data_IF_372907249882
#
_entry.id   IF_372907249882
#
_cell.length_a   1.000
_cell.length_b   1.000
_cell.length_c   1.000
_cell.angle_alpha   90.00
_cell.angle_beta   90.00
_cell.angle_gamma   90.00
#
_symmetry.space_group_name_H-M   'P 1'
#
loop_
_entity.id
_entity.type
_entity.pdbx_description
1 polymer ?
#
# COMPACT_ATOMS: atom_id res chain seq x y z
N UNK A 1 17.47 -1.64 13.64
CA UNK A 1 17.79 -2.40 12.68
C UNK A 1 16.82 -2.95 11.88
N UNK A 2 15.88 -4.10 13.10
CA UNK A 2 15.37 -4.84 12.58
C UNK A 2 13.67 -4.16 11.77
N UNK A 3 13.36 -3.18 12.40
CA UNK A 3 12.58 -2.08 12.53
C UNK A 3 12.27 -2.10 10.68
N UNK A 4 13.72 -1.20 10.30
CA UNK A 4 13.89 -0.88 8.86
C UNK A 4 13.61 -1.57 8.15
N UNK A 5 14.30 -3.15 8.04
CA UNK A 5 14.23 -4.19 7.47
C UNK A 5 12.71 -4.73 7.18
N UNK A 6 11.83 -4.60 8.36
CA UNK A 6 10.58 -4.77 8.23
C UNK A 6 9.91 -3.81 7.03
N UNK A 7 9.93 -2.53 7.63
CA UNK A 7 9.39 -1.55 6.62
C UNK A 7 9.63 -1.65 5.37
N UNK A 8 11.27 -1.88 4.78
CA UNK A 8 11.66 -2.41 3.51
C UNK A 8 10.65 -3.45 2.74
N UNK A 9 10.93 -4.46 3.50
CA UNK A 9 10.13 -5.63 3.16
C UNK A 9 9.05 -5.86 3.07
N UNK A 10 7.82 -4.97 3.63
CA UNK A 10 6.49 -4.43 3.68
C UNK A 10 6.94 -3.82 2.47
N UNK A 11 7.11 -2.59 2.15
CA UNK A 11 7.39 -1.76 1.09
C UNK A 11 7.74 -2.28 -0.41
N UNK A 12 8.25 -3.33 -0.69
CA UNK A 12 9.24 -4.15 -1.64
C UNK A 12 7.86 -4.24 -2.32
N UNK A 13 7.46 -5.66 -1.28
CA UNK A 13 5.99 -6.45 -1.42
C UNK A 13 4.70 -5.79 -2.16
N UNK A 14 4.67 -4.18 -1.16
CA UNK A 14 3.56 -3.77 -1.48
C UNK A 14 3.41 -3.14 -3.54
N UNK A 15 4.96 -2.36 -3.53
CA UNK A 15 4.91 -2.05 -4.90
C UNK A 15 5.31 -3.21 -5.75
N UNK A 16 6.10 -4.50 -5.87
CA UNK A 16 5.70 -5.74 -6.88
C UNK A 16 4.33 -6.02 -6.70
N UNK A 17 3.47 -6.28 -5.97
CA UNK A 17 1.97 -6.74 -5.89
C UNK A 17 1.04 -5.47 -6.98
N UNK A 18 1.46 -4.12 -6.56
CA UNK A 18 0.90 -3.11 -7.19
C UNK A 18 1.37 -3.28 -8.56
N UNK A 19 2.42 -3.41 -8.93
CA UNK A 19 3.26 -3.21 -10.62
C UNK A 19 2.50 -4.84 -11.21
N UNK A 20 2.66 -5.51 -10.30
CA UNK A 20 1.83 -7.23 -10.82
C UNK A 20 0.42 -6.62 -11.35
N UNK A 21 -0.23 -5.98 -10.68
CA UNK A 21 -1.75 -6.05 -11.30
C UNK A 21 -1.65 -5.17 -12.89
N UNK A 22 -1.08 -4.19 -12.85
CA UNK A 22 -0.77 -3.13 -14.02
C UNK A 22 0.28 -4.26 -15.08
N UNK A 23 1.07 -4.72 -14.73
CA UNK A 23 1.78 -5.71 -15.85
C UNK A 23 0.61 -6.84 -16.33
N UNK A 24 0.00 -7.57 -15.66
CA UNK A 24 -0.98 -8.45 -15.76
C UNK A 24 -1.91 -8.40 -16.66
N UNK A 25 -2.55 -6.75 -16.24
CA UNK A 25 -3.59 -6.48 -16.60
C UNK A 25 -4.80 -6.86 -15.84
N UNK A 26 -4.68 -8.08 -14.46
CA UNK A 26 -5.69 -8.44 -14.09
C UNK A 26 -6.01 -8.38 -12.61
N UNK A 27 -6.77 -8.46 -12.07
CA UNK A 27 -7.63 -7.70 -10.87
C UNK A 27 -8.24 -9.15 -9.87
N UNK A 28 -8.25 -10.37 -10.61
CA UNK A 28 -8.88 -11.21 -10.45
C UNK A 28 -8.92 -11.97 -9.36
N UNK A 29 -8.02 -11.90 -8.53
CA UNK A 29 -7.55 -12.83 -7.69
C UNK A 29 -7.74 -11.80 -6.39
N UNK A 30 -7.79 -10.58 -6.51
CA UNK A 30 -7.96 -9.61 -5.46
C UNK A 30 -9.45 -9.47 -4.97
N UNK A 31 -9.77 -9.08 -3.81
CA UNK A 31 -11.19 -9.00 -3.07
C UNK A 31 -11.26 -7.51 -3.28
N UNK A 32 -12.45 -6.40 -3.57
CA UNK A 32 -12.35 -5.80 -3.17
C UNK A 32 -12.70 -5.20 -2.11
N UNK A 33 -12.68 -5.81 -0.92
CA UNK A 33 -12.64 -6.02 0.70
C UNK A 33 -10.90 -5.69 0.74
N UNK A 34 -10.23 -6.73 0.64
CA UNK A 34 -8.79 -6.69 0.44
C UNK A 34 -8.09 -5.14 -0.17
N UNK A 35 -8.31 -4.91 -1.12
CA UNK A 35 -8.12 -3.11 -1.67
C UNK A 35 -8.38 -2.15 -0.95
N UNK A 36 -9.46 -2.01 -0.48
CA UNK A 36 -10.26 -1.09 0.37
C UNK A 36 -9.58 -1.20 1.84
N UNK A 37 -9.30 -2.66 2.50
CA UNK A 37 -8.53 -2.51 3.59
C UNK A 37 -7.36 -2.02 4.01
N UNK A 38 -6.51 -2.52 2.87
CA UNK A 38 -5.27 -1.81 2.18
C UNK A 38 -4.96 -0.36 2.36
N UNK A 39 -5.87 0.26 1.47
CA UNK A 39 -6.07 1.61 1.27
C UNK A 39 -6.70 2.37 2.60
N UNK A 40 -7.21 1.93 3.31
CA UNK A 40 -8.14 2.46 4.42
C UNK A 40 -6.74 2.26 5.81
N UNK A 41 -5.93 1.11 5.82
CA UNK A 41 -4.68 1.01 6.27
C UNK A 41 -3.63 1.66 6.33
N UNK A 42 -3.08 1.88 5.19
CA UNK A 42 -2.15 3.25 5.11
C UNK A 42 -2.71 4.27 5.19
N UNK A 43 -3.59 5.05 5.34
CA UNK A 43 -4.11 6.42 4.96
C UNK A 43 -4.28 6.42 6.63
N UNK A 44 -4.99 5.60 7.59
CA UNK A 44 -4.68 5.36 8.70
C UNK A 44 -3.50 5.83 9.96
N UNK A 45 -2.79 5.05 8.90
CA UNK A 45 -1.00 4.89 9.72
C UNK A 45 -0.53 6.60 9.43
N UNK A 46 -0.73 6.71 8.11
CA UNK A 46 -0.26 8.24 7.78
C UNK A 46 -0.92 9.02 8.67
N UNK A 47 -2.18 8.98 8.76
CA UNK A 47 -3.23 10.09 9.81
C UNK A 47 -2.77 9.83 11.41
N UNK A 48 -2.20 8.70 11.65
CA UNK A 48 -1.83 8.27 12.84
C UNK A 48 -0.32 9.19 13.21
N UNK A 49 0.86 8.82 12.37
CA UNK A 49 1.86 9.12 12.68
C UNK A 49 1.76 10.57 12.62
N UNK A 50 1.24 11.56 11.74
CA UNK A 50 0.52 12.88 11.85
C UNK A 50 0.27 13.98 13.35
N UNK A 51 -0.84 12.62 13.61
CA UNK A 51 -1.64 13.18 15.04
C UNK A 51 -0.68 13.07 16.27
N UNK A 52 0.35 12.21 16.15
CA UNK A 52 1.70 12.15 17.43
C UNK A 52 2.87 12.97 17.13
N UNK A 53 3.42 13.33 15.82
CA UNK A 53 4.35 14.38 15.13
C UNK A 53 5.33 12.90 15.13
N UNK A 54 5.53 11.31 14.54
CA UNK A 54 6.05 10.55 14.55
C UNK A 54 6.79 10.63 13.46
N UNK A 55 7.97 11.28 12.84
CA UNK A 55 8.44 11.51 11.80
C UNK A 55 8.82 10.05 10.76
N UNK A 56 9.06 8.93 11.91
CA UNK A 56 9.37 7.35 11.28
C UNK A 56 8.51 6.48 10.68
N UNK A 57 7.15 6.99 11.23
CA UNK A 57 5.57 6.43 10.86
C UNK A 57 5.16 7.11 9.75
N UNK A 58 5.11 8.42 9.53
CA UNK A 58 5.16 9.42 8.90
C UNK A 58 5.77 9.34 7.05
N UNK A 59 7.24 8.44 7.38
CA UNK A 59 7.56 8.69 6.44
C UNK A 59 7.49 7.58 4.96
N UNK A 60 7.72 6.25 6.42
CA UNK A 60 7.43 4.90 6.12
C UNK A 60 5.52 4.88 5.29
N UNK A 61 5.01 5.63 5.93
CA UNK A 61 3.62 5.55 5.25
C UNK A 61 3.57 6.55 4.27
N UNK A 62 4.18 7.26 3.87
CA UNK A 62 4.05 8.22 3.06
C UNK A 62 4.77 7.31 1.91
N UNK A 63 5.74 6.68 1.71
CA UNK A 63 6.25 5.40 1.00
C UNK A 63 5.31 4.64 0.21
N UNK A 64 4.38 4.12 1.55
CA UNK A 64 3.40 3.01 1.09
C UNK A 64 1.84 2.95 0.44
N UNK A 65 1.82 4.74 1.15
CA UNK A 65 0.52 5.30 0.26
C UNK A 65 0.38 4.70 -1.13
N UNK A 66 1.54 5.22 -2.16
CA UNK A 66 1.39 5.22 -3.30
C UNK A 66 1.24 4.19 -4.39
N UNK A 67 1.74 3.21 -3.45
CA UNK A 67 1.70 1.58 -3.82
C UNK A 67 0.23 1.01 -3.56
N UNK A 68 -0.71 1.43 -2.53
CA UNK A 68 -1.82 1.33 -1.90
C UNK A 68 -2.37 2.15 -2.89
N UNK A 69 -2.51 3.33 -3.25
CA UNK A 69 -3.31 3.77 -4.53
C UNK A 69 -3.10 3.42 -6.06
N UNK A 70 -1.59 2.75 -6.42
CA UNK A 70 -1.47 2.12 -7.81
C UNK A 70 -2.28 1.13 -7.54
N UNK A 71 -2.38 0.09 -6.81
CA UNK A 71 -3.00 -1.13 -6.23
C UNK A 71 -4.26 -0.93 -6.48
N UNK A 72 -4.93 0.00 -5.87
CA UNK A 72 -6.41 0.10 -6.09
C UNK A 72 -6.94 0.73 -6.84
N UNK A 73 -6.37 1.77 -8.03
CA UNK A 73 -5.99 2.00 -9.24
C UNK A 73 -6.49 0.93 -10.33
N UNK A 74 -5.14 -0.19 -10.51
CA UNK A 74 -5.40 -1.24 -10.80
C UNK A 74 -6.59 -1.97 -10.91
N UNK A 75 -6.56 -2.49 -9.20
CA UNK A 75 -7.62 -3.23 -9.20
C UNK A 75 -8.90 -2.32 -10.01
N UNK A 76 -9.16 -1.07 -9.55
CA UNK A 76 -10.82 -0.84 -10.34
C UNK A 76 -11.23 -0.89 -11.87
N UNK A 77 -9.47 -0.56 -12.34
CA UNK A 77 -9.19 -0.66 -13.73
C UNK A 77 -9.24 -2.44 -14.74
N UNK A 78 -8.66 -3.49 -13.62
CA UNK A 78 -8.95 -4.63 -14.41
C UNK A 78 -9.31 -5.86 -13.71
N UNK A 79 -10.32 -5.33 -13.20
CA UNK A 79 -11.48 -6.17 -11.91
C UNK A 79 -12.56 -6.83 -13.14
N UNK A 80 -12.45 -6.26 -14.06
CA UNK A 80 -13.21 -7.53 -15.38
C UNK A 80 -12.74 -7.99 -15.93
#
# INVERSE_FOLDING_TARGET
MITVMASLLIAIGLYDQSFKIWRTRSAKDFTSTLILALVLNEMSWLAYGLSIHEWPIIVVSAINVPATVIAALGFLRYRK
#
